data_IF_495967569757
#
_entry.id   IF_495967569757
#
_cell.length_a   1.000
_cell.length_b   1.000
_cell.length_c   1.000
_cell.angle_alpha   90.00
_cell.angle_beta   90.00
_cell.angle_gamma   90.00
#
_symmetry.space_group_name_H-M   'P 1'
#
loop_
_entity.id
_entity.type
_entity.pdbx_description
1 polymer ?
#
# COMPACT_ATOMS: atom_id res chain seq x y z
N UNK A 1 8.44 37.73 12.65
CA UNK A 1 7.59 36.28 12.31
C UNK A 1 9.15 35.84 11.54
N UNK A 2 9.89 34.64 12.94
CA UNK A 2 10.45 33.53 12.36
C UNK A 2 9.75 32.85 11.87
N UNK A 3 9.88 32.56 10.36
CA UNK A 3 9.60 31.19 9.30
C UNK A 3 11.29 30.27 9.68
N UNK A 4 10.69 29.07 10.27
CA UNK A 4 11.54 28.23 10.47
C UNK A 4 12.01 27.78 8.97
N UNK A 5 13.54 28.06 8.17
CA UNK A 5 13.69 27.34 7.08
C UNK A 5 13.62 25.91 7.53
N UNK A 6 12.73 25.37 6.62
CA UNK A 6 13.00 24.01 5.86
C UNK A 6 14.40 23.22 6.48
N UNK A 7 14.21 22.63 7.70
CA UNK A 7 15.06 21.42 7.51
C UNK A 7 15.94 21.61 6.10
N UNK A 8 16.69 20.83 5.35
CA UNK A 8 17.10 20.28 4.40
C UNK A 8 16.79 18.73 4.88
N UNK A 9 15.19 18.73 3.87
CA UNK A 9 14.56 17.53 4.63
C UNK A 9 15.43 16.06 3.20
N UNK A 10 16.29 15.66 3.84
CA UNK A 10 17.22 14.57 3.48
C UNK A 10 16.37 13.72 2.64
N UNK A 11 16.02 13.10 1.28
CA UNK A 11 15.74 12.42 0.78
C UNK A 11 15.65 11.26 1.35
N UNK A 12 14.56 9.88 1.43
CA UNK A 12 14.90 8.74 1.16
C UNK A 12 15.99 7.92 0.39
N UNK A 13 16.49 7.13 0.85
CA UNK A 13 17.42 5.96 0.28
C UNK A 13 16.65 4.79 0.20
N UNK A 14 17.82 3.93 -0.61
CA UNK A 14 17.45 2.33 -0.68
C UNK A 14 17.93 1.73 1.22
N UNK A 15 19.08 2.45 1.42
CA UNK A 15 19.24 1.97 2.79
C UNK A 15 18.44 2.44 3.77
N UNK A 16 17.43 3.36 3.55
CA UNK A 16 16.51 3.44 4.89
C UNK A 16 15.61 2.66 4.59
N UNK A 17 15.54 1.76 3.79
CA UNK A 17 14.52 0.39 3.96
C UNK A 17 15.41 -0.83 4.37
N UNK A 18 14.70 -1.97 5.21
CA UNK A 18 15.34 -2.60 5.61
C UNK A 18 14.75 -4.24 4.74
N UNK A 19 15.60 -4.86 5.20
CA UNK A 19 15.07 -6.54 4.22
C UNK A 19 13.87 -6.60 4.58
N UNK A 20 13.19 -6.61 5.98
CA UNK A 20 11.84 -6.85 6.53
C UNK A 20 11.05 -5.67 5.75
N UNK A 21 10.93 -4.26 5.82
CA UNK A 21 10.53 -3.71 4.64
C UNK A 21 10.39 -3.74 3.54
N UNK A 22 11.16 -4.56 2.57
CA UNK A 22 10.81 -4.79 1.20
C UNK A 22 9.99 -6.14 1.57
N UNK A 23 10.53 -7.08 1.98
CA UNK A 23 9.66 -8.53 2.09
C UNK A 23 7.64 -8.35 3.03
N UNK A 24 7.56 -7.09 3.71
CA UNK A 24 6.49 -6.75 3.31
C UNK A 24 5.60 -6.21 2.46
N UNK A 25 6.63 -5.33 1.97
CA UNK A 25 5.87 -4.57 0.34
C UNK A 25 5.74 -5.45 -0.26
N UNK A 26 6.62 -6.35 -0.95
CA UNK A 26 6.08 -8.04 -1.96
C UNK A 26 5.16 -8.43 -1.00
N UNK A 27 4.66 -8.88 -0.15
CA UNK A 27 3.64 -9.69 0.41
C UNK A 27 2.58 -8.99 0.39
N UNK A 28 2.19 -7.53 0.70
CA UNK A 28 1.30 -6.57 0.25
C UNK A 28 0.46 -6.44 -0.76
N UNK A 29 2.12 -6.84 -1.87
CA UNK A 29 1.50 -6.40 -3.52
C UNK A 29 1.13 -8.11 -4.10
N UNK A 30 1.77 -9.34 -3.55
CA UNK A 30 1.16 -10.54 -3.91
C UNK A 30 -0.13 -11.06 -3.64
N UNK A 31 -0.55 -10.40 -2.08
CA UNK A 31 -2.00 -9.96 -1.21
C UNK A 31 -2.91 -9.75 -2.27
N UNK A 32 -2.73 -8.03 -2.94
CA UNK A 32 -3.76 -7.40 -3.74
C UNK A 32 -3.42 -8.38 -5.00
N UNK A 33 -2.62 -8.35 -5.58
CA UNK A 33 -2.55 -9.50 -6.93
C UNK A 33 -3.27 -11.03 -6.58
N UNK A 34 -3.10 -11.37 -5.34
CA UNK A 34 -3.98 -12.59 -5.19
C UNK A 34 -5.87 -12.47 -5.24
N UNK A 35 -5.82 -11.22 -4.71
CA UNK A 35 -7.36 -10.40 -4.19
C UNK A 35 -7.98 -10.68 -6.31
N UNK A 36 -7.11 -9.80 -6.50
CA UNK A 36 -7.59 -9.74 -8.17
C UNK A 36 -7.82 -11.14 -8.90
N UNK A 37 -7.30 -12.18 -9.04
CA UNK A 37 -7.27 -13.44 -9.34
C UNK A 37 -8.31 -14.16 -9.07
N UNK A 38 -8.61 -13.99 -7.45
CA UNK A 38 -9.71 -14.72 -7.27
C UNK A 38 -11.06 -13.94 -7.40
N UNK A 39 -11.02 -12.34 -8.41
CA UNK A 39 -12.18 -11.85 -8.81
C UNK A 39 -12.37 -12.46 -10.06
N UNK A 40 -11.09 -12.48 -10.98
CA UNK A 40 -10.73 -12.69 -12.19
C UNK A 40 -11.44 -14.37 -12.09
N UNK A 41 -11.06 -15.44 -11.12
CA UNK A 41 -11.13 -17.18 -11.09
C UNK A 41 -12.88 -17.15 -10.92
N UNK A 42 -13.57 -16.10 -10.48
CA UNK A 42 -14.53 -16.16 -10.07
C UNK A 42 -16.14 -15.62 -10.60
N UNK A 43 -15.57 -14.21 -11.26
CA UNK A 43 -16.42 -13.92 -12.02
C UNK A 43 -16.31 -13.59 -13.61
N UNK A 44 -15.09 -14.12 -14.21
CA UNK A 44 -14.74 -14.04 -15.75
C UNK A 44 -15.12 -14.88 -16.48
N UNK A 45 -15.84 -15.04 -17.10
CA UNK A 45 -15.83 -16.02 -18.52
C UNK A 45 -15.66 -15.85 -19.90
N UNK A 46 -14.86 -15.86 -20.76
CA UNK A 46 -13.99 -15.62 -21.96
C UNK A 46 -13.84 -14.28 -22.23
N UNK A 47 -13.18 -13.58 -21.12
CA UNK A 47 -12.90 -12.49 -20.98
C UNK A 47 -13.89 -11.54 -20.57
N UNK A 48 -15.22 -12.08 -19.88
CA UNK A 48 -16.43 -11.17 -19.83
C UNK A 48 -16.85 -11.05 -18.43
N UNK A 49 -17.26 -9.80 -17.70
CA UNK A 49 -17.87 -9.99 -16.78
C UNK A 49 -19.53 -10.92 -16.46
N UNK A 50 -19.20 -12.04 -15.82
CA UNK A 50 -20.11 -12.81 -15.64
C UNK A 50 -20.54 -13.13 -14.11
N UNK A 51 -21.49 -12.03 -13.58
CA UNK A 51 -22.26 -12.57 -12.34
C UNK A 51 -22.96 -13.90 -11.93
N UNK A 52 -22.51 -14.18 -11.01
CA UNK A 52 -23.37 -15.72 -10.86
C UNK A 52 -24.79 -15.40 -10.67
N UNK A 53 -25.56 -14.40 -10.08
CA UNK A 53 -26.81 -14.30 -9.84
C UNK A 53 -27.49 -13.92 -11.38
N UNK A 54 -28.75 -14.11 -11.18
CA UNK A 54 -29.50 -14.26 -12.55
C UNK A 54 -30.77 -12.79 -12.77
N UNK A 55 -30.35 -12.26 -11.78
CA UNK A 55 -31.68 -10.67 -11.59
C UNK A 55 -30.58 -9.26 -11.96
N UNK A 56 -31.13 -9.11 -12.82
CA UNK A 56 -30.15 -7.27 -12.60
C UNK A 56 -30.01 -6.55 -11.52
N UNK A 57 -30.81 -6.58 -10.89
CA UNK A 57 -30.78 -5.95 -9.30
C UNK A 57 -29.94 -6.51 -8.34
N UNK A 58 -30.14 -8.26 -8.24
CA UNK A 58 -29.16 -8.75 -7.71
C UNK A 58 -27.31 -8.61 -8.23
N UNK A 59 -27.61 -8.54 -9.71
CA UNK A 59 -25.72 -8.41 -10.64
C UNK A 59 -25.49 -7.06 -9.94
N UNK A 60 -26.21 -5.68 -9.50
CA UNK A 60 -25.57 -5.02 -9.54
C UNK A 60 -25.29 -5.06 -7.69
N UNK A 61 -25.81 -5.34 -6.75
CA UNK A 61 -25.58 -5.31 -5.77
C UNK A 61 -24.04 -6.67 -5.64
N UNK A 62 -24.19 -7.91 -6.57
CA UNK A 62 -23.02 -8.42 -5.98
C UNK A 62 -21.91 -7.63 -6.61
N UNK A 63 -22.39 -6.84 -7.79
CA UNK A 63 -20.63 -6.03 -8.64
C UNK A 63 -20.33 -5.09 -7.40
N UNK A 64 -21.08 -4.66 -6.53
CA UNK A 64 -21.19 -3.03 -5.69
C UNK A 64 -19.97 -3.96 -4.62
N UNK A 65 -20.21 -5.16 -4.21
CA UNK A 65 -19.68 -5.89 -2.99
C UNK A 65 -18.34 -6.51 -3.43
N UNK A 66 -18.18 -6.82 -4.97
CA UNK A 66 -16.81 -7.16 -5.18
C UNK A 66 -16.10 -5.86 -5.52
N UNK A 67 -16.75 -4.84 -5.57
CA UNK A 67 -15.72 -3.70 -5.65
C UNK A 67 -15.56 -3.07 -4.49
N UNK A 68 -16.28 -3.86 -3.59
CA UNK A 68 -16.04 -2.73 -2.47
C UNK A 68 -14.90 -3.40 -1.64
N UNK A 69 -14.55 -4.82 -1.84
CA UNK A 69 -14.07 -5.83 -1.45
C UNK A 69 -12.26 -5.84 -2.04
N UNK A 70 -12.35 -5.35 -3.18
CA UNK A 70 -11.62 -4.81 -4.05
C UNK A 70 -10.69 -3.38 -3.50
N UNK A 71 -11.72 -2.06 -3.42
CA UNK A 71 -11.45 -1.30 -2.73
C UNK A 71 -10.79 -1.38 -0.90
N UNK A 72 -11.24 -2.02 -0.38
CA UNK A 72 -10.53 -2.15 0.81
C UNK A 72 -9.11 -2.74 0.55
N UNK A 73 -9.15 -3.61 -0.20
CA UNK A 73 -8.13 -4.42 -0.24
C UNK A 73 -6.66 -3.42 -0.74
N UNK A 74 -7.08 -2.48 -1.48
CA UNK A 74 -6.48 -1.51 -2.27
C UNK A 74 -5.76 -0.46 -1.10
N UNK A 75 -7.06 -0.22 -0.12
CA UNK A 75 -6.38 1.04 0.67
C UNK A 75 -5.45 -0.16 1.96
N UNK A 76 -6.38 -1.40 2.20
CA UNK A 76 -4.96 -2.14 2.95
C UNK A 76 -3.50 -1.93 2.89
N UNK A 77 -3.51 -2.38 1.71
CA UNK A 77 -2.04 -2.37 0.75
C UNK A 77 -1.54 -0.83 0.58
N UNK A 78 -2.28 0.34 0.42
CA UNK A 78 -1.56 1.60 0.47
C UNK A 78 -1.32 2.13 2.08
N UNK A 79 -2.12 1.79 3.14
CA UNK A 79 -2.27 1.78 4.27
C UNK A 79 -0.46 1.52 4.82
N UNK A 80 -0.29 -0.38 4.32
CA UNK A 80 0.98 -1.42 4.85
C UNK A 80 2.43 -0.23 4.25
N UNK A 81 1.95 0.71 2.69
CA UNK A 81 3.20 0.92 2.38
C UNK A 81 3.19 2.51 2.64
N UNK A 82 2.44 3.07 3.21
CA UNK A 82 2.61 4.17 4.14
C UNK A 82 3.60 4.30 5.29
N UNK A 83 2.65 2.50 5.92
CA UNK A 83 3.61 2.31 7.30
C UNK A 83 4.86 1.74 7.19
N UNK A 84 5.40 0.98 5.97
CA UNK A 84 6.41 0.97 5.46
C UNK A 84 7.20 2.40 5.45
N UNK A 85 6.90 3.14 4.66
CA UNK A 85 7.65 4.54 4.60
C UNK A 85 8.06 5.54 5.69
N UNK A 86 6.48 5.42 6.46
CA UNK A 86 6.57 5.85 7.81
C UNK A 86 8.32 5.82 8.62
N UNK A 87 8.45 4.29 8.62
CA UNK A 87 9.56 3.34 9.44
C UNK A 87 10.73 3.67 8.88
N UNK A 88 10.39 3.89 7.59
CA UNK A 88 12.50 4.57 6.83
C UNK A 88 12.34 5.82 7.31
N UNK A 89 11.35 6.45 7.09
CA UNK A 89 11.72 7.99 7.57
C UNK A 89 12.34 8.56 9.10
N UNK A 90 11.29 7.54 10.24
CA UNK A 90 11.73 7.50 11.68
C UNK A 90 13.54 6.85 11.36
N UNK A 91 13.78 6.21 10.65
CA UNK A 91 15.16 5.37 10.78
C UNK A 91 16.33 6.61 10.16
N UNK A 92 15.40 7.52 9.13
CA UNK A 92 16.61 8.07 8.95
C UNK A 92 16.73 9.98 9.74
N UNK A 93 15.43 9.95 10.14
CA UNK A 93 15.66 11.00 11.53
C UNK A 93 16.88 10.78 12.32
N UNK A 94 16.91 9.50 13.11
CA UNK A 94 17.25 8.85 13.98
C UNK A 94 18.86 8.84 13.40
N UNK A 95 19.25 8.59 12.16
CA UNK A 95 20.74 8.76 12.00
C UNK A 95 21.19 10.00 11.74
N UNK A 96 19.98 11.34 11.14
CA UNK A 96 20.45 12.37 10.96
C UNK A 96 20.66 13.34 12.11
N UNK A 97 20.07 12.80 13.71
CA UNK A 97 20.09 12.91 14.78
C UNK A 97 21.51 12.31 15.82
N UNK A 98 21.83 11.41 15.29
CA UNK A 98 23.12 10.51 15.86
C UNK A 98 24.22 11.64 14.68
N UNK A 99 24.52 11.73 13.73
CA UNK A 99 25.25 12.44 13.25
C UNK A 99 25.44 13.88 14.01
N UNK A 100 24.65 14.34 13.93
CA UNK A 100 23.98 15.93 14.59
C UNK A 100 24.90 16.24 15.93
N UNK A 101 25.05 14.74 16.78
CA UNK A 101 25.80 14.98 18.23
C UNK A 101 26.55 14.31 18.21
N UNK A 102 27.64 13.88 17.13
CA UNK A 102 29.06 13.65 16.72
C UNK A 102 29.87 14.45 16.59
N UNK A 103 28.88 15.79 15.97
CA UNK A 103 29.63 16.80 15.42
C UNK A 103 29.74 18.29 16.39
N UNK A 104 28.83 18.43 17.48
CA UNK A 104 28.54 18.95 18.51
C UNK A 104 29.82 18.49 19.65
#
# INVERSE_FOLDING_TARGET
>A
MYVPTPRNVRKLTDSDFTKGDVAEFHRLMAELLATCRTVVDQYEVDGVWSPSTSGLFTQFGETVQVMSELSRRINETRSGMRRITGRARERLYERDARLGRMSA
#
